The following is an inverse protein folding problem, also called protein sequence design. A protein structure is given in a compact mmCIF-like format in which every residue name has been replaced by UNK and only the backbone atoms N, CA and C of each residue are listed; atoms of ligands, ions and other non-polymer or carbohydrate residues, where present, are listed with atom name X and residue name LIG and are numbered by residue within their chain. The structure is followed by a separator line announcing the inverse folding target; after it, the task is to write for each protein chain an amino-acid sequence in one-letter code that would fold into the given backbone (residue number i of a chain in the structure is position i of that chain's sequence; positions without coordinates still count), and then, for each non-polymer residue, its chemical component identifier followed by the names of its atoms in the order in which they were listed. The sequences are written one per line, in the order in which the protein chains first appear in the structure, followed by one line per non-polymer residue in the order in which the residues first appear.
data_IF_434107190878
#
_entry.id   IF_434107190878
#
_cell.length_a   1.000
_cell.length_b   1.000
_cell.length_c   1.000
_cell.angle_alpha   90.00
_cell.angle_beta   90.00
_cell.angle_gamma   90.00
#
_symmetry.space_group_name_H-M   'P 1'
#
loop_
_entity.id
_entity.type
_entity.pdbx_description
1 polymer ?
#
# COMPACT_ATOMS: atom_id res chain seq x y z
N UNK A 1 -3.53 25.69 -19.94
CA UNK A 1 -2.98 25.46 -18.28
C UNK A 1 -3.84 24.00 -18.22
N UNK A 2 -2.77 22.99 -18.67
CA UNK A 2 -2.87 21.36 -18.34
C UNK A 2 -2.90 21.63 -16.36
N UNK A 3 -3.94 20.84 -16.53
CA UNK A 3 -4.21 20.31 -15.01
C UNK A 3 -3.62 19.59 -14.79
N UNK A 4 -2.81 19.13 -13.66
CA UNK A 4 -2.72 18.07 -13.47
C UNK A 4 -3.59 17.22 -12.17
N UNK A 5 -4.35 16.77 -13.26
CA UNK A 5 -5.77 15.65 -12.36
C UNK A 5 -5.05 14.79 -11.43
N UNK A 6 -5.41 14.32 -10.44
CA UNK A 6 -5.06 13.26 -9.64
C UNK A 6 -5.72 12.48 -10.14
N UNK A 7 -5.58 10.60 -10.51
CA UNK A 7 -6.81 9.99 -10.92
C UNK A 7 -7.04 9.02 -9.43
N UNK A 8 -8.78 9.10 -8.96
CA UNK A 8 -8.71 8.23 -8.05
C UNK A 8 -8.46 6.75 -8.37
N UNK A 9 -9.26 6.41 -9.43
CA UNK A 9 -8.92 5.13 -9.84
C UNK A 9 -7.22 4.54 -10.38
N UNK A 10 -6.97 5.05 -10.29
CA UNK A 10 -5.69 4.93 -10.73
C UNK A 10 -4.61 4.59 -8.97
N UNK A 11 -5.08 5.47 -8.19
CA UNK A 11 -4.53 5.76 -7.07
C UNK A 11 -5.07 4.26 -6.29
N UNK A 12 -6.88 3.90 -6.45
CA UNK A 12 -7.22 2.54 -5.72
C UNK A 12 -6.26 1.08 -6.71
N UNK A 13 -6.32 1.09 -7.60
CA UNK A 13 -5.68 0.25 -8.36
C UNK A 13 -4.38 0.08 -7.67
N UNK A 14 -3.64 1.20 -7.56
CA UNK A 14 -1.97 0.89 -6.78
C UNK A 14 -2.26 0.93 -5.37
N UNK A 15 -3.34 0.89 -4.71
CA UNK A 15 -3.47 0.64 -3.17
C UNK A 15 -3.84 -1.05 -3.60
N UNK A 16 -4.80 -1.30 -4.34
CA UNK A 16 -4.89 -2.66 -4.26
C UNK A 16 -3.58 -4.03 -4.54
N UNK A 17 -2.52 -2.94 -5.33
CA UNK A 17 -1.46 -3.85 -6.06
C UNK A 17 -0.22 -4.07 -4.32
N UNK A 18 -0.72 -2.61 -3.57
CA UNK A 18 0.25 -2.73 -2.49
C UNK A 18 -0.62 -3.89 -1.98
N UNK A 19 -1.34 -4.00 -1.02
CA UNK A 19 -2.20 -4.96 -0.31
C UNK A 19 -1.83 -6.51 -0.91
N UNK A 20 -2.22 -6.40 -2.44
CA UNK A 20 -1.72 -7.97 -3.00
C UNK A 20 -0.09 -8.19 -2.55
N UNK A 21 0.60 -7.40 -2.85
CA UNK A 21 2.22 -7.49 -2.89
C UNK A 21 3.00 -7.85 -0.98
N UNK A 22 1.64 -7.32 0.03
CA UNK A 22 2.21 -7.48 1.09
C UNK A 22 1.57 -9.05 1.56
N UNK A 23 0.33 -9.09 0.98
CA UNK A 23 -0.08 -10.72 1.05
C UNK A 23 1.46 -11.79 0.54
N UNK A 24 1.80 -11.46 -0.58
CA UNK A 24 2.64 -12.73 -1.00
C UNK A 24 3.99 -12.33 -0.31
N UNK A 25 4.29 -10.98 0.08
CA UNK A 25 6.08 -10.98 0.83
C UNK A 25 5.26 -11.96 2.38
N UNK A 26 4.45 -11.72 2.96
CA UNK A 26 3.97 -12.59 4.19
C UNK A 26 3.82 -14.06 4.06
N UNK A 27 3.78 -14.46 2.99
CA UNK A 27 3.17 -16.18 2.07
C UNK A 27 4.53 -16.50 2.21
N UNK A 28 5.86 -16.16 1.67
CA UNK A 28 7.06 -16.29 1.03
C UNK A 28 7.98 -17.11 1.52
N UNK A 29 7.49 -16.76 3.64
CA UNK A 29 8.64 -17.08 4.48
C UNK A 29 8.73 -18.03 5.40
N UNK A 30 8.63 -19.38 4.19
CA UNK A 30 8.45 -20.64 4.71
C UNK A 30 10.00 -20.99 4.37
N UNK A 31 11.09 -21.26 5.41
CA UNK A 31 12.11 -21.69 5.30
C UNK A 31 12.48 -23.03 5.24
N UNK A 32 13.36 -23.88 4.59
CA UNK A 32 13.39 -25.27 4.76
C UNK A 32 14.00 -25.94 5.35
N UNK A 33 13.65 -26.83 6.05
CA UNK A 33 13.86 -27.85 7.41
C UNK A 33 15.24 -27.92 7.40
N UNK A 34 15.84 -26.95 8.68
CA UNK A 34 16.77 -26.64 9.20
C UNK A 34 17.56 -27.61 10.16
N UNK A 35 18.74 -28.32 9.41
CA UNK A 35 19.52 -29.82 10.03
C UNK A 35 19.44 -29.41 11.20
N UNK A 36 19.99 -30.49 12.22
CA UNK A 36 20.43 -30.59 13.78
C UNK A 36 20.73 -29.69 14.23
N UNK A 37 20.20 -29.08 15.50
CA UNK A 37 20.50 -27.60 15.78
C UNK A 37 21.80 -28.18 16.75
N UNK A 38 22.59 -28.84 17.25
CA UNK A 38 23.63 -29.33 17.43
C UNK A 38 24.73 -28.74 16.35
N UNK A 39 25.02 -28.73 15.42
CA UNK A 39 25.54 -28.19 14.44
C UNK A 39 25.40 -26.38 14.30
N UNK A 40 26.48 -25.88 14.63
CA UNK A 40 26.69 -24.46 14.63
C UNK A 40 26.47 -23.47 13.27
N UNK A 41 26.55 -24.23 12.24
CA UNK A 41 26.26 -23.76 11.12
C UNK A 41 24.40 -23.77 10.66
N UNK A 42 24.11 -25.13 11.49
CA UNK A 42 22.62 -25.07 11.16
C UNK A 42 21.69 -24.11 12.11
N UNK A 43 22.42 -23.76 12.91
CA UNK A 43 22.22 -22.76 14.12
C UNK A 43 21.62 -21.36 13.92
N UNK A 44 23.29 -21.20 13.12
CA UNK A 44 23.77 -19.79 12.23
C UNK A 44 22.34 -19.59 11.09
N UNK A 45 22.01 -20.60 10.16
CA UNK A 45 20.79 -21.10 9.09
C UNK A 45 19.91 -20.16 9.54
N UNK A 46 19.44 -21.19 10.79
CA UNK A 46 17.96 -20.66 11.45
C UNK A 46 18.00 -19.36 12.12
N UNK A 47 19.09 -18.35 12.29
CA UNK A 47 18.84 -17.53 12.83
C UNK A 47 18.77 -16.36 11.67
N UNK A 48 19.37 -16.53 10.73
CA UNK A 48 19.05 -16.14 9.11
C UNK A 48 17.97 -16.18 8.45
N UNK A 49 16.87 -17.22 9.17
CA UNK A 49 15.35 -17.45 8.35
C UNK A 49 14.79 -16.55 9.04
N UNK A 50 15.14 -16.74 10.68
CA UNK A 50 14.19 -15.65 11.53
C UNK A 50 14.44 -14.33 11.39
N UNK A 51 15.65 -13.58 11.03
CA UNK A 51 15.71 -12.53 10.72
C UNK A 51 15.35 -12.27 9.42
N UNK A 52 15.23 -13.04 7.89
CA UNK A 52 14.68 -12.96 6.87
C UNK A 52 13.27 -12.86 7.48
N UNK A 53 12.58 -13.35 8.26
CA UNK A 53 11.09 -13.38 8.62
C UNK A 53 10.59 -12.16 9.29
N UNK A 54 11.77 -11.77 10.18
CA UNK A 54 11.20 -10.41 10.69
C UNK A 54 11.56 -9.35 9.93
N UNK A 55 12.00 -9.28 8.53
CA UNK A 55 12.25 -8.62 7.88
C UNK A 55 11.44 -8.85 6.85
N UNK A 56 10.60 -9.49 5.98
CA UNK A 56 9.37 -9.94 5.68
C UNK A 56 8.28 -9.13 5.85
N UNK A 57 7.93 -9.61 7.42
CA UNK A 57 7.10 -9.14 8.15
C UNK A 57 7.24 -7.52 8.33
N UNK A 58 8.28 -6.85 8.55
CA UNK A 58 7.80 -5.63 8.44
C UNK A 58 7.92 -5.12 7.38
N UNK A 59 8.53 -5.22 5.96
CA UNK A 59 8.30 -5.09 4.54
C UNK A 59 5.99 -5.35 4.32
N UNK A 60 5.95 -6.26 4.41
CA UNK A 60 4.18 -6.56 4.76
C UNK A 60 3.39 -5.41 4.99
N UNK A 61 3.89 -5.28 6.60
CA UNK A 61 3.17 -4.27 7.35
C UNK A 61 3.10 -2.72 6.49
N UNK A 62 4.73 -2.45 5.73
CA UNK A 62 4.50 -1.61 5.05
C UNK A 62 3.96 -0.89 3.97
N UNK A 63 3.61 -2.40 3.08
CA UNK A 63 3.11 -1.99 2.33
C UNK A 63 1.78 -1.97 1.99
N UNK A 64 1.23 -2.86 3.33
CA UNK A 64 -0.64 -2.32 3.71
C UNK A 64 -0.77 -1.15 3.81
N UNK A 65 0.06 -0.31 5.20
CA UNK A 65 0.13 0.87 5.70
C UNK A 65 -0.26 2.41 4.21
N UNK A 66 0.75 1.19 2.90
CA UNK A 66 1.01 2.41 1.94
C UNK A 66 -0.06 2.22 1.22
N UNK A 67 -0.97 0.86 0.81
CA UNK A 67 -2.12 0.45 -0.07
C UNK A 67 -2.97 1.27 1.19
N UNK A 68 -3.28 1.54 1.98
CA UNK A 68 -4.41 2.32 3.07
C UNK A 68 -4.20 3.81 2.50
N UNK A 69 -3.13 4.24 2.76
CA UNK A 69 -2.72 5.55 2.80
C UNK A 69 -3.38 5.85 1.18
N UNK A 70 -2.72 5.08 0.06
CA UNK A 70 -3.52 5.66 -1.36
C UNK A 70 -4.73 5.33 -1.59
N UNK A 71 -5.31 4.63 -1.31
CA UNK A 71 -7.04 4.58 -1.09
C UNK A 71 -7.63 5.47 0.16
N UNK A 72 -6.94 5.61 0.82
CA UNK A 72 -7.19 7.51 2.20
C UNK A 72 -7.35 8.98 0.89
N UNK A 73 -6.08 8.56 -0.05
CA UNK A 73 -5.70 9.93 -0.95
C UNK A 73 -6.56 9.40 -1.82
N UNK A 74 -7.08 8.87 -2.33
CA UNK A 74 -8.13 8.50 -3.76
C UNK A 74 -9.62 8.75 -3.50
N UNK A 75 -10.28 8.78 -2.01
CA UNK A 75 -11.32 9.46 -1.33
C UNK A 75 -11.04 10.46 -1.36
N UNK A 76 -10.27 10.99 -0.98
CA UNK A 76 -9.89 12.50 -0.42
C UNK A 76 -10.21 13.40 -2.00
N UNK A 77 -9.22 12.79 -2.77
CA UNK A 77 -9.23 13.47 -3.84
C UNK A 77 -10.78 13.64 -5.15
N UNK A 78 -11.48 12.25 -4.89
CA UNK A 78 -12.83 12.52 -5.12
C UNK A 78 -13.92 13.19 -4.71
N UNK A 79 -13.43 13.18 -3.09
CA UNK A 79 -14.63 14.19 -2.71
C UNK A 79 -13.90 15.89 -3.09
N UNK A 80 -13.15 16.11 -2.55
CA UNK A 80 -12.46 17.52 -3.20
C UNK A 80 -13.11 18.22 -4.58
N UNK A 81 -13.03 16.56 -5.57
CA UNK A 81 -13.50 17.26 -6.89
C UNK A 81 -15.48 18.02 -7.06
N UNK A 82 -15.50 15.97 -6.46
CA UNK A 82 -17.18 16.64 -5.98
C UNK A 82 -17.57 18.15 -5.06
N UNK A 83 -17.03 18.63 -4.12
CA UNK A 83 -16.91 19.57 -3.77
C UNK A 83 -16.98 21.06 -4.68
N UNK A 84 -15.56 20.66 -5.37
CA UNK A 84 -15.61 22.00 -6.40
C UNK A 84 -16.27 21.63 -7.45
N UNK A 85 -16.53 21.22 -8.09
CA UNK A 85 -17.54 20.94 -8.77
C UNK A 85 -19.04 21.52 -8.61
N UNK A 86 -19.45 21.31 -7.23
CA UNK A 86 -20.71 22.03 -6.65
C UNK A 86 -20.32 23.56 -6.35
N UNK A 87 -19.58 23.80 -5.77
CA UNK A 87 -19.19 25.24 -5.64
C UNK A 87 -18.70 26.21 -6.77
N UNK A 88 -18.17 25.73 -7.98
CA UNK A 88 -18.12 26.07 -9.31
C UNK A 88 -19.72 26.00 -10.11
N UNK A 89 -20.70 25.14 -9.86
CA UNK A 89 -21.94 25.10 -10.35
C UNK A 89 -22.78 26.06 -9.55
N UNK A 90 -22.54 26.38 -8.04
CA UNK A 90 -22.87 27.90 -7.38
C UNK A 90 -22.83 28.98 -8.02
N UNK A 91 -21.03 29.16 -8.01
CA UNK A 91 -21.00 30.33 -8.81
C UNK A 91 -21.52 30.73 -9.78
N UNK A 92 -21.35 29.76 -11.09
CA UNK A 92 -22.17 29.41 -12.83
C UNK A 92 -23.09 30.37 -12.39
N UNK A 93 -24.53 29.90 -11.28
CA UNK A 93 -25.65 30.22 -11.54
C UNK A 93 -25.88 31.11 -10.64
N UNK A 94 -24.64 31.98 -9.57
CA UNK A 94 -24.92 33.21 -9.09
C UNK A 94 -24.44 34.64 -10.05
N UNK A 95 -23.75 34.39 -11.28
CA UNK A 95 -23.32 34.88 -12.22
C UNK A 95 -24.59 35.43 -13.58
N UNK A 96 -25.38 34.33 -13.48
CA UNK A 96 -26.87 34.15 -14.51
C UNK A 96 -27.50 34.53 -14.20
N UNK A 97 -27.53 34.96 -13.00
CA UNK A 97 -29.10 36.01 -11.63
C UNK A 97 -29.01 37.41 -12.06
#
# INVERSE_FOLDING_TARGET
MDVIRVSSDGLQRLAAQHVAVSAEVAGTTSGPPIGPPAQHTSAAVAGGYEALRAATGVLAARLEATGSKLSSAADHYAAREGSSALRLSAVASSVET
#
